data_IF_326006507222
#
_entry.id   IF_326006507222
#
_cell.length_a   1.000
_cell.length_b   1.000
_cell.length_c   1.000
_cell.angle_alpha   90.00
_cell.angle_beta   90.00
_cell.angle_gamma   90.00
#
_symmetry.space_group_name_H-M   'P 1'
#
loop_
_entity.id
_entity.type
_entity.pdbx_description
1 polymer ?
#
# COMPACT_ATOMS: atom_id res chain seq x y z
N UNK A 1 -44.56 3.76 -11.80
CA UNK A 1 -44.06 5.20 -11.78
C UNK A 1 -42.64 5.15 -11.00
N UNK A 2 -41.44 4.89 -11.54
CA UNK A 2 -40.28 5.04 -10.79
C UNK A 2 -39.92 6.38 -10.65
N UNK A 3 -40.19 6.60 -9.72
CA UNK A 3 -39.39 8.09 -9.23
C UNK A 3 -37.96 8.16 -9.41
N UNK A 4 -37.51 8.78 -10.44
CA UNK A 4 -36.13 9.12 -10.66
C UNK A 4 -35.83 10.21 -9.50
N UNK A 5 -35.41 9.60 -8.65
CA UNK A 5 -34.84 10.35 -8.16
C UNK A 5 -33.69 9.77 -8.01
N UNK A 6 -32.74 10.83 -8.41
CA UNK A 6 -30.99 11.13 -8.96
C UNK A 6 -30.74 10.91 -7.46
N UNK A 7 -30.54 10.09 -6.88
CA UNK A 7 -29.63 10.26 -5.86
C UNK A 7 -28.40 10.73 -6.01
N UNK A 8 -28.04 11.81 -4.90
CA UNK A 8 -26.89 12.36 -5.44
C UNK A 8 -25.58 11.32 -5.05
N UNK A 9 -24.95 10.53 -6.12
CA UNK A 9 -23.76 9.65 -5.80
C UNK A 9 -22.95 11.16 -5.29
N UNK A 10 -22.54 10.87 -4.26
CA UNK A 10 -20.88 10.98 -3.56
C UNK A 10 -19.92 10.92 -4.68
N UNK A 11 -18.99 11.84 -5.11
CA UNK A 11 -17.94 11.31 -5.71
C UNK A 11 -16.91 12.22 -5.38
N UNK A 12 -15.50 11.67 -5.02
CA UNK A 12 -14.60 12.52 -4.54
C UNK A 12 -13.29 11.76 -4.47
N UNK A 13 -11.88 12.49 -4.03
CA UNK A 13 -10.77 12.03 -3.79
C UNK A 13 -11.52 11.36 -2.41
N UNK A 14 -11.35 10.23 -2.44
CA UNK A 14 -11.06 8.89 -0.74
C UNK A 14 -9.66 9.67 -0.61
N UNK A 15 -8.41 9.49 -0.82
CA UNK A 15 -7.18 9.72 -0.40
C UNK A 15 -6.54 10.57 -1.41
N UNK A 16 -5.34 11.63 -0.68
CA UNK A 16 -4.95 12.71 -1.67
C UNK A 16 -3.95 12.39 -2.52
N UNK A 17 -3.30 12.67 -3.72
CA UNK A 17 -1.88 12.39 -4.48
C UNK A 17 -0.80 12.90 -3.69
N UNK A 18 -0.36 11.51 -2.93
CA UNK A 18 1.04 11.76 -2.59
C UNK A 18 2.10 10.58 -3.69
N UNK A 19 3.25 11.91 -3.62
CA UNK A 19 4.15 11.17 -4.52
C UNK A 19 5.64 11.42 -3.82
N UNK A 20 6.19 9.71 -2.84
CA UNK A 20 7.37 9.88 -1.89
C UNK A 20 8.32 9.38 -3.11
N UNK A 21 9.40 10.34 -2.66
CA UNK A 21 10.65 10.04 -3.33
C UNK A 21 11.61 9.44 -2.28
N UNK A 22 12.68 8.15 -3.35
CA UNK A 22 13.38 7.22 -2.36
C UNK A 22 13.73 6.92 -1.23
N UNK A 23 14.07 7.85 -0.22
CA UNK A 23 13.56 6.91 0.95
C UNK A 23 12.81 7.66 2.04
N UNK A 24 11.37 8.31 1.47
CA UNK A 24 10.25 8.83 2.10
C UNK A 24 9.69 7.74 1.29
N UNK A 25 8.72 7.25 2.74
CA UNK A 25 8.21 5.97 2.59
C UNK A 25 6.54 6.39 2.44
N UNK A 26 5.78 7.23 2.74
CA UNK A 26 4.11 7.33 1.77
C UNK A 26 3.52 8.64 2.68
N UNK A 27 2.67 9.00 2.00
CA UNK A 27 2.29 10.40 2.53
C UNK A 27 3.05 11.69 2.51
N UNK A 28 3.89 11.87 1.17
CA UNK A 28 4.87 13.35 0.95
C UNK A 28 3.34 13.35 -0.22
N UNK A 29 2.64 14.85 0.18
CA UNK A 29 1.73 15.66 -0.66
C UNK A 29 2.03 16.87 0.15
N UNK A 30 3.21 17.43 -0.71
CA UNK A 30 4.05 19.18 -0.60
C UNK A 30 2.57 20.10 -0.39
N UNK A 31 2.95 20.90 0.27
CA UNK A 31 2.28 22.43 -0.24
C UNK A 31 3.03 23.37 -0.91
N UNK A 32 2.34 24.46 -1.27
CA UNK A 32 2.36 25.12 -2.34
C UNK A 32 3.97 25.79 -2.22
N UNK A 33 4.46 25.60 -1.19
CA UNK A 33 5.78 26.29 -0.28
C UNK A 33 6.78 25.20 -0.13
N UNK A 34 6.61 23.87 -0.13
CA UNK A 34 7.99 22.97 -0.61
C UNK A 34 7.91 22.45 -2.13
N UNK A 35 8.59 22.87 -2.42
CA UNK A 35 8.83 22.44 -4.05
C UNK A 35 10.05 21.33 -3.95
N UNK A 36 9.89 19.88 -4.39
CA UNK A 36 10.56 19.28 -4.65
C UNK A 36 10.74 19.03 -6.13
N UNK A 37 12.07 18.71 -6.71
CA UNK A 37 12.65 18.70 -8.13
C UNK A 37 12.95 17.27 -7.98
N UNK A 38 12.48 16.07 -8.83
CA UNK A 38 12.88 14.92 -9.50
C UNK A 38 13.83 15.17 -10.20
N UNK A 39 15.09 14.12 -10.22
CA UNK A 39 15.61 13.91 -10.85
C UNK A 39 16.05 12.39 -11.28
N UNK A 40 16.89 12.43 -12.63
CA UNK A 40 17.08 11.07 -13.41
C UNK A 40 17.93 9.96 -11.87
N UNK A 41 16.83 8.74 -12.36
CA UNK A 41 17.91 7.74 -11.51
C UNK A 41 16.61 7.50 -9.90
N UNK A 42 15.87 8.67 -9.99
CA UNK A 42 14.80 8.33 -8.32
C UNK A 42 13.49 7.71 -8.73
N UNK A 43 13.64 6.96 -7.60
CA UNK A 43 12.70 5.94 -7.08
C UNK A 43 11.25 6.83 -6.77
N UNK A 44 10.58 7.17 -7.78
CA UNK A 44 9.22 7.43 -7.19
C UNK A 44 8.09 6.77 -6.68
N UNK A 45 7.22 6.42 -5.71
CA UNK A 45 6.46 6.05 -5.35
C UNK A 45 5.58 7.16 -5.50
N UNK A 46 4.39 6.45 -6.97
CA UNK A 46 3.93 7.60 -7.59
C UNK A 46 2.37 7.10 -6.66
N UNK A 47 1.77 7.81 -5.90
CA UNK A 47 0.52 7.11 -5.10
C UNK A 47 0.87 6.27 -4.00
N UNK A 48 1.41 6.56 -3.10
CA UNK A 48 0.87 5.24 -2.01
C UNK A 48 -0.17 5.30 -1.63
N UNK A 49 -1.39 6.38 -2.45
CA UNK A 49 -2.71 7.14 -1.58
C UNK A 49 -3.02 7.90 -2.70
N UNK A 50 -3.40 7.46 -4.04
CA UNK A 50 -4.33 8.15 -4.42
C UNK A 50 -5.73 7.17 -4.86
N UNK A 51 -6.52 7.72 -3.77
CA UNK A 51 -7.98 7.09 -4.04
C UNK A 51 -8.62 7.97 -4.48
N UNK A 52 -9.72 7.05 -5.20
CA UNK A 52 -11.34 7.72 -5.65
C UNK A 52 -11.92 6.91 -4.59
N UNK A 53 -13.27 7.78 -4.64
CA UNK A 53 -14.61 6.91 -3.95
C UNK A 53 -15.65 7.25 -4.59
N UNK A 54 -16.14 6.51 -5.43
CA UNK A 54 -17.92 6.51 -5.77
C UNK A 54 -19.20 5.74 -4.49
N UNK A 55 -20.13 7.03 -4.38
CA UNK A 55 -21.12 6.35 -3.41
C UNK A 55 -20.08 5.69 -1.96
N UNK A 56 -19.00 5.75 -1.72
CA UNK A 56 -18.42 5.85 -0.72
C UNK A 56 -17.60 4.46 -0.91
N UNK A 57 -17.55 3.85 -1.90
CA UNK A 57 -16.49 2.71 -2.08
C UNK A 57 -15.57 3.20 -2.62
N UNK A 58 -14.95 2.98 -1.54
CA UNK A 58 -13.29 3.36 -2.03
C UNK A 58 -12.17 2.44 -3.01
N UNK A 59 -11.63 3.34 -3.84
CA UNK A 59 -10.47 2.29 -5.04
C UNK A 59 -8.81 3.21 -4.60
N UNK A 60 -7.62 2.60 -3.80
CA UNK A 60 -6.64 2.89 -3.81
C UNK A 60 -5.86 2.12 -4.88
N UNK A 61 -5.02 2.88 -5.32
CA UNK A 61 -4.13 2.38 -5.85
C UNK A 61 -2.00 3.01 -5.59
N UNK A 62 -1.53 1.77 -5.78
CA UNK A 62 0.05 2.28 -5.25
C UNK A 62 0.90 2.03 -6.31
N UNK A 63 1.66 2.68 -7.10
CA UNK A 63 3.05 2.19 -7.65
C UNK A 63 4.23 3.04 -7.57
N UNK A 64 5.22 2.57 -7.47
CA UNK A 64 6.30 2.54 -7.58
C UNK A 64 7.11 2.48 -9.16
N UNK A 65 7.62 3.82 -9.70
CA UNK A 65 8.08 3.84 -10.79
C UNK A 65 9.72 4.42 -10.48
N UNK A 66 11.10 4.06 -11.77
CA UNK A 66 12.12 4.54 -11.73
C UNK A 66 12.48 5.55 -12.65
N UNK A 67 12.45 7.05 -12.93
CA UNK A 67 12.83 7.72 -13.12
C UNK A 67 14.07 7.78 -14.62
N UNK A 68 14.04 6.50 -14.63
CA UNK A 68 15.34 6.59 -15.80
C UNK A 68 14.60 5.68 -17.20
N UNK A 69 15.65 5.83 -18.36
CA UNK A 69 15.24 5.36 -19.95
C UNK A 69 15.82 4.22 -19.77
N UNK A 70 15.57 2.82 -19.24
CA UNK A 70 16.44 1.23 -19.75
C UNK A 70 16.05 0.57 -18.43
N UNK A 71 16.76 -0.54 -18.40
CA UNK A 71 16.47 -1.43 -17.37
C UNK A 71 17.37 -1.15 -16.25
N UNK A 72 16.05 -1.23 -15.18
CA UNK A 72 16.45 -1.00 -13.72
C UNK A 72 17.53 -2.18 -13.38
N UNK A 73 18.90 -2.01 -12.17
CA UNK A 73 19.58 -2.99 -11.95
C UNK A 73 20.06 -2.44 -10.81
N UNK A 74 20.61 -3.57 -9.98
CA UNK A 74 21.10 -3.48 -8.32
C UNK A 74 19.72 -3.73 -7.48
N UNK A 75 20.14 -3.07 -6.36
CA UNK A 75 19.48 -3.02 -5.27
C UNK A 75 17.68 -2.85 -5.40
N UNK A 76 17.81 -1.16 -6.07
CA UNK A 76 16.29 -0.82 -6.85
C UNK A 76 15.55 -1.34 -7.30
N UNK A 77 16.13 -2.72 -7.75
CA UNK A 77 15.33 -3.29 -9.41
C UNK A 77 14.68 -4.64 -7.87
N UNK A 78 15.74 -5.07 -7.36
CA UNK A 78 15.66 -6.30 -6.50
C UNK A 78 14.13 -5.95 -5.62
N UNK A 79 14.71 -4.26 -4.94
CA UNK A 79 13.25 -4.15 -4.09
C UNK A 79 12.17 -3.54 -4.56
N UNK A 80 11.85 -3.44 -6.03
CA UNK A 80 10.86 -3.39 -6.81
C UNK A 80 10.38 -4.65 -7.03
N UNK A 81 11.53 -5.61 -7.53
CA UNK A 81 10.80 -7.03 -8.05
C UNK A 81 10.23 -7.90 -6.46
N UNK A 82 10.93 -7.44 -5.39
CA UNK A 82 10.08 -7.52 -3.77
C UNK A 82 9.25 -7.46 -3.67
N UNK A 83 8.66 -6.70 -3.74
CA UNK A 83 7.12 -5.92 -3.86
C UNK A 83 6.51 -5.79 -4.75
N UNK A 84 6.50 -6.44 -5.94
CA UNK A 84 5.98 -6.99 -7.12
C UNK A 84 5.76 -7.83 -6.92
N UNK A 85 6.61 -9.21 -6.67
CA UNK A 85 6.42 -10.41 -6.15
C UNK A 85 5.58 -10.71 -4.56
N UNK A 86 5.65 -10.08 -3.92
CA UNK A 86 4.92 -9.92 -2.19
C UNK A 86 3.69 -9.77 -2.61
N UNK A 87 3.62 -8.93 -3.44
CA UNK A 87 1.81 -8.00 -4.05
C UNK A 87 1.26 -9.41 -4.59
N UNK A 88 1.83 -9.76 -5.42
CA UNK A 88 1.42 -10.68 -6.29
C UNK A 88 1.08 -12.21 -5.61
N UNK A 89 1.92 -12.51 -4.40
CA UNK A 89 1.81 -13.71 -3.52
C UNK A 89 0.01 -13.12 -2.82
N UNK A 90 0.45 -12.04 -2.52
CA UNK A 90 -0.68 -11.31 -0.99
C UNK A 90 -1.90 -12.00 -2.26
N UNK A 91 -2.17 -11.08 -2.92
CA UNK A 91 -3.14 -11.37 -4.00
C UNK A 91 -3.67 -12.64 -4.57
N UNK A 92 -2.69 -13.66 -4.30
CA UNK A 92 -3.21 -15.45 -4.97
C UNK A 92 -3.81 -15.79 -3.03
N UNK A 93 -3.24 -15.29 -2.26
CA UNK A 93 -3.41 -16.05 -0.99
C UNK A 93 -4.87 -15.45 -0.07
N UNK A 94 -5.10 -14.36 -0.56
CA UNK A 94 -6.18 -13.44 -0.08
C UNK A 94 -7.42 -14.21 -0.91
N UNK A 95 -8.21 -14.86 -0.01
CA UNK A 95 -8.93 -16.10 -0.74
C UNK A 95 -10.34 -16.56 0.68
N UNK A 96 -11.15 -16.36 0.37
CA UNK A 96 -12.15 -17.17 1.48
C UNK A 96 -11.77 -18.10 2.36
N UNK A 97 -11.33 -18.35 3.28
CA UNK A 97 -11.22 -19.18 4.80
C UNK A 97 -9.78 -18.52 4.76
N UNK A 98 -9.07 -18.17 4.11
CA UNK A 98 -7.64 -17.92 4.73
C UNK A 98 -7.75 -17.00 6.07
N UNK A 99 -6.57 -16.75 6.80
CA UNK A 99 -6.13 -15.94 7.92
C UNK A 99 -5.02 -15.17 7.00
N UNK A 100 -5.38 -14.05 8.07
CA UNK A 100 -4.31 -12.56 7.48
C UNK A 100 -2.91 -13.34 7.67
N UNK A 101 -2.76 -14.07 9.38
CA UNK A 101 -1.07 -14.13 9.24
C UNK A 101 -0.71 -15.27 8.30
N UNK A 102 -1.10 -16.02 7.36
CA UNK A 102 -0.75 -16.72 6.35
C UNK A 102 -0.43 -15.58 5.18
N UNK A 103 -0.84 -14.43 4.94
CA UNK A 103 -0.40 -13.59 4.21
C UNK A 103 1.18 -12.96 4.72
N UNK A 104 1.10 -12.53 5.65
CA UNK A 104 1.98 -11.94 6.53
C UNK A 104 3.52 -12.63 6.58
N UNK A 105 3.12 -13.81 6.96
CA UNK A 105 4.45 -14.83 6.94
C UNK A 105 4.72 -15.25 5.27
N UNK A 106 3.90 -15.07 3.97
CA UNK A 106 4.11 -15.49 2.74
C UNK A 106 4.95 -13.82 2.35
N UNK A 107 4.91 -13.09 2.75
CA UNK A 107 5.15 -11.61 2.54
C UNK A 107 6.49 -11.60 2.74
N UNK A 108 6.65 -11.88 4.24
CA UNK A 108 7.80 -11.95 4.80
C UNK A 108 8.94 -12.73 3.81
N UNK A 109 8.98 -13.95 3.65
CA UNK A 109 9.20 -15.00 2.85
C UNK A 109 9.79 -14.40 1.71
N UNK A 110 9.31 -14.18 0.69
CA UNK A 110 9.35 -13.47 -0.42
C UNK A 110 10.57 -12.76 -0.23
N UNK A 111 9.97 -11.40 0.53
CA UNK A 111 11.38 -10.16 0.77
C UNK A 111 12.38 -11.01 1.36
N UNK A 112 12.57 -11.57 2.50
CA UNK A 112 13.73 -12.53 3.11
C UNK A 112 14.18 -13.26 1.27
N UNK A 113 13.65 -13.45 0.51
CA UNK A 113 14.47 -14.41 -1.05
C UNK A 113 15.25 -13.09 -1.68
N UNK A 114 14.39 -11.73 -1.83
CA UNK A 114 15.41 -10.82 -2.20
C UNK A 114 15.95 -9.85 -1.17
N UNK A 115 16.87 -10.49 -0.41
CA UNK A 115 17.47 -9.89 0.20
C UNK A 115 17.00 -8.52 1.15
N UNK A 116 15.65 -8.28 0.70
CA UNK A 116 14.78 -7.01 1.12
C UNK A 116 14.19 -7.20 2.41
N UNK A 117 13.61 -6.12 3.33
CA UNK A 117 12.68 -6.41 4.53
C UNK A 117 11.92 -5.65 4.21
N UNK A 118 11.00 -6.36 4.71
CA UNK A 118 9.22 -5.45 4.86
C UNK A 118 9.38 -4.34 5.79
N UNK A 119 8.48 -2.99 5.64
CA UNK A 119 8.24 -1.97 6.55
C UNK A 119 7.62 -2.61 7.66
N UNK A 120 8.42 -2.56 8.87
CA UNK A 120 7.50 -2.00 10.01
C UNK A 120 6.21 -1.61 10.05
N UNK A 121 5.05 -1.64 10.84
CA UNK A 121 4.08 -0.66 11.16
C UNK A 121 2.73 -0.66 9.64
N UNK A 122 3.59 -0.87 8.41
CA UNK A 122 2.35 -1.43 7.34
C UNK A 122 1.09 -1.76 7.26
N UNK A 123 -0.10 -1.36 7.31
CA UNK A 123 -1.38 -1.87 7.51
C UNK A 123 -1.93 -2.07 6.12
N UNK A 124 -2.28 -3.18 5.99
CA UNK A 124 -3.20 -3.67 5.25
C UNK A 124 -5.33 -3.25 5.09
N UNK A 125 -5.57 -2.23 5.09
CA UNK A 125 -7.36 -2.69 5.85
C UNK A 125 -8.25 -3.19 4.89
N UNK A 126 -9.29 -3.38 5.36
CA UNK A 126 -10.68 -3.95 4.56
C UNK A 126 -11.47 -2.69 4.70
N UNK A 127 -11.79 -2.45 3.24
CA UNK A 127 -12.71 -1.52 2.64
C UNK A 127 -14.23 -1.78 2.91
N UNK A 128 -14.71 -0.92 3.58
CA UNK A 128 -16.12 -0.47 3.63
C UNK A 128 -16.54 0.85 2.75
N UNK A 129 -17.77 0.71 2.73
CA UNK A 129 -18.88 2.16 2.05
C UNK A 129 -18.28 3.13 2.99
N UNK A 130 -17.98 3.98 2.74
CA UNK A 130 -17.20 5.43 3.38
C UNK A 130 -16.20 5.05 4.77
N UNK A 131 -15.83 4.11 4.60
CA UNK A 131 -15.09 3.60 5.58
C UNK A 131 -13.55 2.79 4.71
N UNK A 132 -12.65 3.67 4.99
CA UNK A 132 -11.03 3.24 4.87
C UNK A 132 -10.03 2.03 5.44
N UNK A 133 -10.65 2.45 6.86
CA UNK A 133 -9.95 1.79 7.73
C UNK A 133 -10.79 1.01 8.20
N UNK A 134 -11.29 -0.47 8.37
CA UNK A 134 -12.02 -1.26 8.64
C UNK A 134 -11.35 -2.09 9.57
N UNK A 135 -12.26 -2.67 10.49
CA UNK A 135 -11.80 -3.62 11.86
C UNK A 135 -10.29 -4.68 11.60
N UNK A 136 -10.73 -5.22 9.94
CA UNK A 136 -10.03 -6.45 9.80
C UNK A 136 -9.10 -6.21 9.07
N UNK A 137 -7.81 -6.20 9.43
CA UNK A 137 -6.46 -5.41 9.05
C UNK A 137 -5.44 -6.87 8.73
N UNK A 138 -4.57 -6.93 7.87
CA UNK A 138 -3.41 -7.85 7.75
C UNK A 138 -2.04 -7.00 8.10
N UNK A 139 -1.78 -7.43 8.26
CA UNK A 139 -0.17 -7.15 9.05
C UNK A 139 1.11 -7.21 8.20
N UNK A 140 1.95 -6.16 7.80
CA UNK A 140 3.04 -6.86 6.55
C UNK A 140 4.31 -7.23 7.70
N UNK A 141 4.40 -6.78 8.62
CA UNK A 141 5.36 -7.35 9.99
C UNK A 141 4.55 -7.71 11.36
N UNK A 142 4.98 -8.98 11.86
CA UNK A 142 4.81 -8.86 13.16
C UNK A 142 5.57 -8.67 14.21
N UNK A 143 5.51 -7.56 14.91
CA UNK A 143 6.10 -7.16 15.50
C UNK A 143 5.63 -7.58 17.07
N UNK A 144 6.09 -7.44 18.40
CA UNK A 144 6.09 -7.57 19.37
C UNK A 144 4.87 -6.77 19.54
N UNK A 145 5.15 -5.03 19.58
CA UNK A 145 4.23 -3.74 19.70
C UNK A 145 2.56 -3.84 18.99
N UNK A 146 3.05 -4.19 17.67
CA UNK A 146 1.56 -4.12 17.00
C UNK A 146 1.42 -5.76 16.59
N UNK A 147 -0.07 -5.57 17.71
CA UNK A 147 -0.88 -6.93 17.58
C UNK A 147 -2.20 -6.56 17.01
N UNK A 148 -2.75 -7.38 15.86
CA UNK A 148 -3.92 -7.39 15.22
C UNK A 148 -4.50 -8.64 15.77
N UNK A 149 -6.16 -8.76 15.91
CA UNK A 149 -6.41 -9.90 15.89
C UNK A 149 -6.61 -10.80 14.76
N UNK A 150 -6.23 -12.13 15.05
CA UNK A 150 -6.69 -13.19 13.96
C UNK A 150 -8.04 -12.97 13.19
N UNK A 151 -7.97 -12.29 11.78
CA UNK A 151 -8.78 -12.46 10.83
C UNK A 151 -9.11 -13.23 9.29
N UNK A 152 -10.44 -14.12 10.08
CA UNK A 152 -10.61 -15.10 8.19
C UNK A 152 -11.30 -13.98 7.06
N UNK A 153 -10.93 -14.19 6.08
CA UNK A 153 -11.46 -13.09 5.26
C UNK A 153 -12.62 -13.78 4.87
N UNK A 154 -13.65 -13.52 4.45
CA UNK A 154 -15.10 -13.95 3.84
C UNK A 154 -15.16 -13.60 2.38
N UNK A 155 -16.03 -14.20 2.08
CA UNK A 155 -17.12 -13.98 0.77
C UNK A 155 -17.18 -12.64 0.26
N UNK A 156 -17.21 -11.78 -0.59
CA UNK A 156 -17.83 -10.16 -0.68
C UNK A 156 -16.91 -9.15 0.09
N UNK A 157 -16.15 -9.56 0.98
CA UNK A 157 -14.71 -8.71 1.28
C UNK A 157 -14.21 -7.73 0.38
N UNK A 158 -13.92 -6.76 0.52
CA UNK A 158 -12.94 -5.50 0.01
C UNK A 158 -11.58 -5.30 0.92
N UNK A 159 -10.53 -5.43 0.22
CA UNK A 159 -9.06 -4.94 1.03
C UNK A 159 -8.23 -4.55 0.32
N UNK A 160 -7.90 -3.41 0.65
CA UNK A 160 -6.44 -2.82 0.16
C UNK A 160 -5.21 -2.98 0.44
N UNK A 161 -4.70 -3.86 -0.14
CA UNK A 161 -3.24 -4.61 0.28
C UNK A 161 -1.94 -3.33 -0.15
N UNK A 162 -1.66 -2.96 0.97
CA UNK A 162 -0.14 -2.13 0.80
C UNK A 162 0.84 -2.81 1.20
N UNK A 163 1.65 -2.92 0.38
CA UNK A 163 3.09 -3.77 0.53
C UNK A 163 4.06 -2.54 0.33
N UNK A 164 4.80 -1.98 1.45
CA UNK A 164 6.58 -1.57 1.63
C UNK A 164 7.52 -2.19 1.79
N UNK A 165 8.60 -2.70 0.94
CA UNK A 165 9.86 -3.09 0.72
C UNK A 165 10.58 -2.22 1.09
N UNK A 166 11.83 -2.43 1.55
CA UNK A 166 13.25 -1.47 2.24
C UNK A 166 14.47 -2.38 1.90
N UNK A 167 15.61 -1.91 1.24
CA UNK A 167 16.69 -2.54 1.32
C UNK A 167 17.34 -2.11 2.72
N UNK A 168 17.00 -1.63 3.07
CA UNK A 168 17.60 -1.36 4.76
C UNK A 168 17.00 -2.06 6.03
N UNK A 169 16.60 -1.66 7.08
CA UNK A 169 16.89 -2.34 7.90
C UNK A 169 14.93 -2.72 8.23
N UNK A 170 14.12 -1.93 7.80
CA UNK A 170 12.73 -1.77 7.53
C UNK A 170 11.66 -0.79 8.94
N UNK A 171 12.88 -0.24 9.65
CA UNK A 171 11.97 0.69 10.63
C UNK A 171 12.23 1.88 10.08
N UNK A 172 10.76 2.81 10.40
CA UNK A 172 10.51 3.82 9.93
C UNK A 172 10.46 4.82 10.85
N UNK A 173 11.55 5.84 10.50
CA UNK A 173 11.45 7.29 11.48
C UNK A 173 10.72 8.35 10.85
N UNK A 174 9.82 8.63 11.85
CA UNK A 174 9.43 10.25 11.93
C UNK A 174 10.29 11.37 10.74
N UNK A 175 10.06 11.17 9.44
CA UNK A 175 10.88 12.72 8.84
C UNK A 175 10.33 13.90 9.46
N UNK A 176 11.03 14.91 10.18
CA UNK A 176 10.56 16.03 10.48
C UNK A 176 10.64 16.78 9.64
N UNK A 177 9.79 16.98 8.59
CA UNK A 177 9.53 18.21 7.57
C UNK A 177 8.50 19.62 7.77
#
# INVERSE_FOLDING_TARGET
>A
MYKNVKKKIERGVAFPTCVSVNNTLCHFSPLASNEVVLEEGDMVKICSDMGCHIDGFIAVVAHTHVLQGGPVTGSQADVIAAANTAAEVALRLLRPRRKNKDVTEAIQKVAAAYDCKIVEGVLSHQLKQFVIDGNKVVLSVLSPETRVDDAEFEENEVYTIDIVTSTGEGKVIMLAM
#
